data_IF_605157085307
#
_entry.id   IF_605157085307
#
_cell.length_a   1.000
_cell.length_b   1.000
_cell.length_c   1.000
_cell.angle_alpha   90.00
_cell.angle_beta   90.00
_cell.angle_gamma   90.00
#
_symmetry.space_group_name_H-M   'P 1'
#
loop_
_entity.id
_entity.type
_entity.pdbx_description
1 polymer ?
#
# COMPACT_ATOMS: atom_id res chain seq x y z
N UNK A 1 4.64 -37.80 -27.20
CA UNK A 1 3.84 -36.38 -27.73
C UNK A 1 5.17 -35.42 -28.23
N UNK A 2 5.38 -35.28 -29.77
CA UNK A 2 6.34 -34.94 -29.86
C UNK A 2 6.51 -33.26 -30.32
N UNK A 3 7.13 -33.04 -29.49
CA UNK A 3 7.61 -30.96 -29.78
C UNK A 3 7.34 -30.44 -30.51
N UNK A 4 6.36 -29.00 -30.70
CA UNK A 4 6.89 -28.05 -31.69
C UNK A 4 7.11 -27.10 -31.10
N UNK A 5 8.53 -26.94 -31.06
CA UNK A 5 9.27 -25.69 -30.94
C UNK A 5 9.01 -24.78 -32.11
N UNK A 6 8.04 -23.65 -31.82
CA UNK A 6 8.33 -22.74 -32.84
C UNK A 6 9.65 -21.57 -32.66
N UNK A 7 10.21 -22.01 -34.09
CA UNK A 7 11.69 -21.11 -33.57
C UNK A 7 11.11 -19.70 -33.73
N UNK A 8 11.87 -18.60 -33.09
CA UNK A 8 11.74 -17.23 -33.04
C UNK A 8 11.76 -16.93 -33.89
N UNK A 9 11.28 -16.67 -35.21
CA UNK A 9 11.84 -15.49 -35.95
C UNK A 9 10.77 -14.73 -36.32
N UNK A 10 11.79 -13.17 -35.44
CA UNK A 10 10.86 -12.26 -35.04
C UNK A 10 10.51 -11.86 -33.81
N UNK A 11 11.08 -10.69 -33.03
CA UNK A 11 11.00 -10.04 -31.68
C UNK A 11 10.37 -9.02 -32.08
N UNK A 12 8.46 -8.92 -32.23
CA UNK A 12 7.96 -7.94 -31.54
C UNK A 12 6.87 -8.57 -31.31
N UNK A 13 5.88 -7.41 -30.65
CA UNK A 13 4.92 -7.40 -30.14
C UNK A 13 3.86 -7.77 -30.86
N UNK A 14 2.58 -8.41 -31.08
CA UNK A 14 1.95 -8.65 -32.00
C UNK A 14 0.99 -7.46 -32.58
N UNK A 15 1.22 -5.96 -32.14
CA UNK A 15 0.90 -4.95 -32.05
C UNK A 15 1.74 -3.77 -32.99
N UNK A 16 2.96 -4.53 -33.58
CA UNK A 16 4.17 -3.16 -33.87
C UNK A 16 4.39 -4.08 -34.97
N UNK A 17 4.57 -3.11 -36.31
CA UNK A 17 5.08 -3.44 -37.50
C UNK A 17 6.81 -3.37 -37.28
N UNK A 18 7.61 -4.13 -37.87
CA UNK A 18 8.80 -4.00 -37.99
C UNK A 18 8.75 -3.18 -39.32
N UNK A 19 10.44 -2.68 -39.05
CA UNK A 19 10.89 -1.22 -40.06
C UNK A 19 10.91 -2.17 -41.34
N UNK A 20 10.67 -3.26 -41.73
CA UNK A 20 10.71 -3.72 -43.04
C UNK A 20 9.62 -3.60 -43.88
N UNK A 21 8.68 -4.19 -43.28
CA UNK A 21 7.20 -4.67 -42.79
C UNK A 21 6.27 -3.32 -43.00
N UNK A 22 6.88 -1.87 -42.30
CA UNK A 22 6.76 -0.81 -42.67
C UNK A 22 6.82 0.02 -44.16
N UNK A 23 8.22 -0.44 -44.29
CA UNK A 23 8.64 -0.21 -45.77
C UNK A 23 7.52 -0.73 -46.93
N UNK A 24 8.15 -1.80 -46.68
CA UNK A 24 7.02 -2.94 -47.96
C UNK A 24 5.65 -2.20 -47.78
N UNK A 25 5.38 -2.56 -46.97
CA UNK A 25 3.42 -2.46 -47.06
C UNK A 25 3.19 -0.25 -47.38
N UNK A 26 3.80 0.05 -47.36
CA UNK A 26 3.87 1.51 -48.07
C UNK A 26 4.12 1.40 -49.39
N UNK A 27 5.05 0.80 -50.12
CA UNK A 27 5.35 0.59 -50.93
C UNK A 27 4.21 0.03 -51.44
N UNK A 28 3.87 -1.01 -51.10
CA UNK A 28 2.66 -2.15 -51.72
C UNK A 28 1.47 -0.89 -52.02
N UNK A 29 1.23 -0.28 -50.83
CA UNK A 29 0.06 0.80 -51.22
C UNK A 29 0.49 1.59 -52.21
N UNK A 30 1.44 2.05 -52.77
CA UNK A 30 1.79 3.07 -53.66
C UNK A 30 1.50 2.28 -55.14
N UNK A 31 2.06 0.92 -55.04
CA UNK A 31 2.11 0.25 -56.07
C UNK A 31 1.05 -0.29 -56.53
N UNK A 32 0.38 -1.04 -55.33
CA UNK A 32 -0.91 -1.65 -55.43
C UNK A 32 -0.57 -3.39 -55.59
N UNK A 33 0.85 -3.75 -55.69
CA UNK A 33 1.15 -5.17 -55.11
C UNK A 33 2.61 -5.41 -54.38
N UNK A 34 2.85 -6.66 -54.01
CA UNK A 34 4.21 -7.06 -53.54
C UNK A 34 4.76 -8.22 -54.08
N UNK A 35 5.74 -8.96 -54.41
CA UNK A 35 6.01 -10.23 -54.70
C UNK A 35 6.44 -10.70 -53.31
N UNK A 36 5.70 -12.67 -53.23
CA UNK A 36 5.88 -13.30 -52.53
C UNK A 36 7.27 -13.03 -51.64
N UNK A 37 8.23 -13.20 -52.43
CA UNK A 37 9.29 -13.32 -52.09
C UNK A 37 9.70 -12.18 -51.35
N UNK A 38 9.36 -11.08 -51.99
CA UNK A 38 10.27 -9.91 -50.80
C UNK A 38 9.31 -9.69 -49.88
N UNK A 39 8.12 -10.80 -49.11
CA UNK A 39 7.32 -10.73 -48.19
C UNK A 39 8.29 -11.06 -46.89
N UNK A 40 9.18 -12.45 -47.76
CA UNK A 40 9.48 -13.39 -46.92
C UNK A 40 10.23 -12.64 -45.65
N UNK A 41 10.82 -11.59 -45.91
CA UNK A 41 11.33 -10.48 -45.06
C UNK A 41 10.51 -10.13 -43.91
N UNK A 42 9.54 -9.92 -43.89
CA UNK A 42 8.27 -9.44 -43.73
C UNK A 42 7.01 -9.58 -43.03
N UNK A 43 7.20 -11.01 -42.50
CA UNK A 43 6.10 -12.01 -42.50
C UNK A 43 5.02 -11.17 -41.28
N UNK A 44 5.02 -10.54 -40.75
CA UNK A 44 4.02 -9.95 -40.00
C UNK A 44 3.69 -8.97 -40.80
N UNK A 45 3.95 -8.86 -42.46
CA UNK A 45 2.85 -7.91 -43.14
C UNK A 45 1.43 -8.79 -43.06
N UNK A 46 1.65 -10.59 -43.28
CA UNK A 46 1.09 -11.49 -43.37
C UNK A 46 -0.31 -11.79 -42.27
N UNK A 47 0.53 -11.70 -41.01
CA UNK A 47 0.14 -12.18 -39.82
C UNK A 47 -1.17 -10.81 -39.30
N UNK A 48 -0.34 -9.46 -39.56
CA UNK A 48 -1.46 -8.64 -39.24
C UNK A 48 -2.67 -8.32 -40.17
N UNK A 49 -2.56 -9.31 -41.47
CA UNK A 49 -3.64 -9.20 -42.47
C UNK A 49 -3.39 -8.16 -43.47
N UNK A 50 -2.07 -7.12 -43.52
CA UNK A 50 -2.16 -6.37 -44.09
C UNK A 50 -2.07 -6.66 -45.89
N UNK A 51 -1.52 -7.48 -45.91
CA UNK A 51 -1.57 -8.20 -47.78
C UNK A 51 -2.25 -9.53 -47.82
N UNK A 52 -2.83 -9.72 -49.14
CA UNK A 52 -3.46 -10.94 -49.42
C UNK A 52 -3.21 -11.25 -50.98
N UNK A 53 -3.64 -12.32 -50.86
CA UNK A 53 -3.49 -13.13 -52.41
C UNK A 53 -3.77 -12.12 -53.54
N UNK A 54 -3.33 -11.47 -55.15
CA UNK A 54 -3.86 -11.37 -56.04
C UNK A 54 -4.29 -12.44 -56.46
N UNK A 55 -5.42 -12.48 -57.30
CA UNK A 55 -6.33 -13.34 -57.65
C UNK A 55 -5.78 -13.96 -59.06
N UNK A 56 -5.15 -12.18 -60.03
CA UNK A 56 -4.90 -13.22 -61.45
C UNK A 56 -3.40 -13.09 -61.47
N UNK A 57 -2.93 -13.08 -60.23
CA UNK A 57 -1.57 -13.85 -60.35
C UNK A 57 -0.76 -14.35 -58.86
N UNK A 58 -0.42 -15.87 -58.92
CA UNK A 58 -0.28 -16.43 -57.72
C UNK A 58 1.30 -15.95 -56.83
N UNK A 59 1.82 -15.25 -57.69
CA UNK A 59 3.26 -14.98 -57.06
C UNK A 59 3.25 -13.32 -56.65
N UNK A 60 2.31 -12.55 -56.32
CA UNK A 60 2.08 -11.27 -55.87
C UNK A 60 0.40 -11.80 -54.73
N UNK A 61 0.72 -10.72 -54.00
CA UNK A 61 0.32 -10.13 -52.83
C UNK A 61 -0.11 -8.72 -53.13
N UNK A 62 -1.69 -7.83 -52.49
CA UNK A 62 -2.07 -6.91 -52.78
C UNK A 62 -2.20 -6.28 -51.46
N UNK A 63 -2.09 -5.02 -51.21
CA UNK A 63 -2.24 -4.29 -49.75
C UNK A 63 -3.84 -4.15 -49.47
N UNK A 64 -3.89 -4.57 -48.12
CA UNK A 64 -5.12 -4.20 -47.45
C UNK A 64 -5.45 -2.88 -47.37
N UNK A 65 -6.25 -1.90 -47.92
CA UNK A 65 -6.37 -0.68 -46.88
C UNK A 65 -6.08 -0.35 -45.69
N UNK A 66 -5.13 0.26 -44.94
CA UNK A 66 -5.06 0.64 -43.85
C UNK A 66 -6.46 0.63 -43.00
N UNK A 67 -7.00 1.55 -43.31
CA UNK A 67 -8.50 1.36 -42.45
C UNK A 67 -9.31 0.57 -42.09
N UNK A 68 -9.27 -0.77 -43.51
CA UNK A 68 -10.08 -2.01 -43.12
C UNK A 68 -9.15 -2.64 -42.36
N UNK A 69 -7.47 -2.70 -42.37
CA UNK A 69 -7.10 -3.35 -41.63
C UNK A 69 -6.85 -3.12 -40.19
N UNK A 70 -7.19 -1.92 -39.86
CA UNK A 70 -7.28 -1.47 -38.25
C UNK A 70 -9.05 -1.90 -38.17
N UNK A 71 -9.77 -1.31 -38.75
CA UNK A 71 -11.04 -2.28 -38.57
C UNK A 71 -11.24 -3.77 -38.01
N UNK A 72 -10.31 -4.65 -38.91
CA UNK A 72 -10.39 -5.73 -38.78
C UNK A 72 -9.45 -6.55 -37.21
N UNK A 73 -8.56 -5.56 -37.11
CA UNK A 73 -7.75 -5.77 -36.03
C UNK A 73 -8.91 -5.23 -34.44
N UNK A 74 -9.38 -4.10 -34.47
CA UNK A 74 -10.16 -3.17 -33.52
C UNK A 74 -11.48 -4.52 -33.33
N UNK A 75 -12.04 -5.15 -34.02
CA UNK A 75 -13.43 -5.19 -34.23
C UNK A 75 -13.20 -6.98 -33.43
N UNK A 76 -12.52 -7.61 -32.92
CA UNK A 76 -11.88 -8.48 -31.65
C UNK A 76 -12.24 -8.12 -30.82
N UNK A 77 -10.93 -6.69 -30.32
CA UNK A 77 -10.83 -6.40 -29.10
C UNK A 77 -12.21 -5.63 -28.53
N UNK A 78 -13.08 -4.84 -30.00
CA UNK A 78 -14.02 -4.31 -29.66
C UNK A 78 -15.12 -5.47 -28.90
N UNK A 79 -15.47 -6.56 -29.70
CA UNK A 79 -16.21 -7.24 -29.15
C UNK A 79 -15.97 -8.17 -27.76
N UNK A 80 -14.83 -8.61 -27.58
CA UNK A 80 -14.33 -9.00 -26.05
C UNK A 80 -14.90 -7.81 -24.86
N UNK A 81 -14.43 -6.47 -25.42
CA UNK A 81 -14.95 -5.20 -24.12
C UNK A 81 -16.46 -5.76 -23.74
N UNK A 82 -17.18 -5.55 -25.42
CA UNK A 82 -18.91 -5.74 -25.17
C UNK A 82 -19.57 -6.83 -24.61
N UNK A 83 -18.48 -8.24 -24.16
CA UNK A 83 -18.90 -9.19 -23.94
C UNK A 83 -18.16 -9.59 -22.37
N UNK A 84 -17.18 -9.01 -22.20
CA UNK A 84 -16.65 -8.66 -20.66
C UNK A 84 -17.59 -7.57 -19.63
N UNK A 85 -18.35 -7.00 -20.90
CA UNK A 85 -19.36 -6.07 -20.14
C UNK A 85 -20.86 -6.16 -19.71
N UNK A 86 -21.06 -7.19 -20.81
CA UNK A 86 -22.71 -8.27 -20.79
C UNK A 86 -22.26 -9.17 -19.53
N UNK A 87 -20.92 -9.50 -19.29
CA UNK A 87 -20.34 -10.85 -18.28
C UNK A 87 -20.68 -9.61 -16.74
N UNK A 88 -20.22 -8.44 -16.78
CA UNK A 88 -20.57 -7.66 -15.66
C UNK A 88 -22.02 -7.20 -14.84
N UNK A 89 -22.71 -7.45 -16.05
CA UNK A 89 -24.24 -6.55 -16.36
C UNK A 89 -24.86 -8.23 -15.25
N UNK A 90 -24.28 -9.37 -16.38
CA UNK A 90 -25.00 -10.55 -15.64
C UNK A 90 -24.89 -10.72 -14.39
N UNK A 91 -23.59 -10.34 -13.85
CA UNK A 91 -22.90 -10.82 -12.87
C UNK A 91 -23.85 -9.76 -11.90
N UNK A 92 -23.81 -8.83 -11.85
CA UNK A 92 -24.74 -7.48 -11.19
C UNK A 92 -26.01 -8.20 -10.88
N UNK A 93 -27.08 -8.26 -11.83
CA UNK A 93 -28.48 -8.93 -12.48
C UNK A 93 -28.68 -10.39 -11.19
N UNK A 94 -27.23 -11.30 -11.43
CA UNK A 94 -27.40 -12.41 -11.01
C UNK A 94 -27.46 -11.67 -8.92
N UNK A 95 -26.53 -11.21 -8.60
CA UNK A 95 -26.65 -10.46 -7.39
C UNK A 95 -27.61 -9.80 -6.68
N UNK A 96 -28.70 -9.16 -7.43
CA UNK A 96 -29.97 -8.73 -7.52
C UNK A 96 -30.91 -9.24 -6.27
N UNK A 97 -30.84 -10.14 -6.55
CA UNK A 97 -32.07 -10.93 -5.36
C UNK A 97 -31.39 -11.15 -4.30
N UNK A 98 -29.93 -11.12 -3.84
CA UNK A 98 -29.24 -10.98 -2.62
C UNK A 98 -29.07 -9.75 -1.73
N UNK A 99 -28.37 -8.62 -2.59
CA UNK A 99 -28.39 -7.63 -2.41
C UNK A 99 -30.28 -6.77 -1.62
N UNK A 100 -30.75 -7.79 -2.39
CA UNK A 100 -32.48 -7.08 -1.83
C UNK A 100 -32.74 -7.68 -0.85
N UNK A 101 -32.25 -8.76 -0.44
CA UNK A 101 -32.41 -9.09 0.52
C UNK A 101 -31.50 -9.03 1.91
N UNK A 102 -30.32 -8.57 1.36
CA UNK A 102 -29.73 -7.85 2.46
C UNK A 102 -29.74 -6.44 2.83
N UNK A 103 -30.68 -5.71 2.18
CA UNK A 103 -31.03 -4.57 2.14
C UNK A 103 -32.71 -4.99 2.96
N UNK A 104 -33.11 -5.41 3.09
CA UNK A 104 -34.35 -6.38 3.92
C UNK A 104 -33.99 -6.77 5.57
N UNK A 105 -32.65 -7.02 5.14
CA UNK A 105 -32.59 -7.52 6.54
C UNK A 105 -32.59 -6.17 7.47
N UNK A 106 -33.30 -5.98 9.16
CA UNK A 106 -33.48 -4.86 9.25
C UNK A 106 -32.14 -4.69 9.38
N UNK A 107 -31.85 -3.22 9.04
CA UNK A 107 -30.06 -2.79 9.00
C UNK A 107 -29.83 -3.24 10.24
N UNK A 108 -28.78 -4.48 9.88
CA UNK A 108 -28.47 -5.19 10.96
C UNK A 108 -26.90 -4.43 10.84
N UNK A 109 -26.70 -4.01 12.27
CA UNK A 109 -25.75 -3.41 13.00
C UNK A 109 -24.79 -4.71 13.14
N UNK A 110 -24.39 -4.96 11.81
CA UNK A 110 -23.62 -5.72 11.46
C UNK A 110 -21.94 -4.58 12.22
N UNK A 111 -22.46 -3.65 12.80
CA UNK A 111 -21.39 -2.96 13.38
C UNK A 111 -19.69 -2.88 13.29
N UNK A 112 -19.73 -4.61 12.87
CA UNK A 112 -18.41 -5.48 13.28
C UNK A 112 -18.26 -6.27 11.89
N UNK A 113 -17.59 -6.28 11.56
CA UNK A 113 -16.82 -7.41 10.22
C UNK A 113 -15.63 -8.00 10.44
N UNK A 114 -15.58 -9.43 10.32
CA UNK A 114 -14.43 -9.62 10.82
C UNK A 114 -13.49 -10.06 9.06
N UNK A 115 -12.95 -9.60 8.60
CA UNK A 115 -12.10 -9.95 7.71
C UNK A 115 -10.61 -10.83 7.88
N UNK A 116 -10.74 -11.69 7.02
CA UNK A 116 -9.60 -13.01 7.22
C UNK A 116 -8.94 -12.53 5.95
N UNK A 117 -7.70 -12.59 6.08
CA UNK A 117 -6.46 -12.88 5.05
C UNK A 117 -5.93 -10.90 4.08
N UNK A 118 -4.74 -11.08 3.67
CA UNK A 118 -4.48 -9.77 3.35
C UNK A 118 -5.72 -9.40 2.23
N UNK A 119 -5.92 -10.04 1.29
CA UNK A 119 -6.69 -9.93 0.33
C UNK A 119 -7.66 -9.42 0.64
N UNK A 120 -8.65 -10.05 1.21
CA UNK A 120 -10.04 -9.30 2.01
C UNK A 120 -9.97 -7.67 3.10
N UNK A 121 -8.95 -7.70 3.57
CA UNK A 121 -8.89 -6.58 4.78
C UNK A 121 -7.83 -5.55 3.55
N UNK A 122 -7.17 -6.01 2.55
CA UNK A 122 -6.19 -4.78 1.83
C UNK A 122 -7.92 -4.51 0.86
N UNK A 123 -8.56 -5.33 0.20
CA UNK A 123 -9.80 -5.05 -0.57
C UNK A 123 -10.60 -3.94 0.10
N UNK A 124 -11.04 -4.29 1.41
CA UNK A 124 -11.63 -3.35 2.24
C UNK A 124 -11.19 -2.38 2.34
N UNK A 125 -10.05 -2.03 2.87
CA UNK A 125 -9.31 -1.04 2.98
C UNK A 125 -9.17 -0.13 1.82
N UNK A 126 -9.08 -0.60 0.49
CA UNK A 126 -9.23 0.28 -0.78
C UNK A 126 -10.39 0.48 -1.13
N UNK A 127 -11.49 -0.04 -0.78
CA UNK A 127 -12.78 0.26 -0.66
C UNK A 127 -13.15 1.41 -0.12
N UNK A 128 -12.56 1.72 1.16
CA UNK A 128 -12.91 2.47 2.35
C UNK A 128 -12.23 3.87 1.80
N UNK A 129 -10.69 3.98 0.73
CA UNK A 129 -10.27 4.50 0.00
C UNK A 129 -10.71 5.31 -0.96
N UNK A 130 -11.29 4.91 -1.66
CA UNK A 130 -12.28 4.75 -2.61
C UNK A 130 -13.38 5.80 -2.49
N UNK A 131 -14.06 5.54 -1.34
CA UNK A 131 -14.92 5.95 -0.60
C UNK A 131 -14.88 7.52 0.29
N UNK A 132 -13.81 7.38 0.64
CA UNK A 132 -13.45 8.58 1.72
C UNK A 132 -13.35 9.58 0.92
N UNK A 133 -14.14 10.85 1.92
CA UNK A 133 -14.28 12.26 1.54
C UNK A 133 -13.86 13.34 1.91
N UNK A 134 -13.23 13.39 3.63
CA UNK A 134 -12.87 14.10 4.29
C UNK A 134 -11.26 14.20 4.68
N UNK A 135 -11.34 12.92 5.59
CA UNK A 135 -10.15 12.73 6.63
C UNK A 135 -9.44 10.84 6.50
N UNK A 136 -8.88 10.95 6.83
CA UNK A 136 -8.19 9.38 7.07
C UNK A 136 -7.10 10.04 8.46
N UNK A 137 -7.43 9.21 9.44
CA UNK A 137 -6.67 8.68 11.05
C UNK A 137 -5.61 7.19 10.79
N UNK A 138 -4.49 7.48 10.74
CA UNK A 138 -3.89 6.18 11.19
C UNK A 138 -2.96 5.98 12.18
N UNK A 139 -2.75 5.06 13.35
CA UNK A 139 -2.00 5.08 14.46
C UNK A 139 -1.13 3.57 13.45
N UNK A 140 -0.33 3.72 13.51
CA UNK A 140 1.18 2.62 12.88
C UNK A 140 2.09 2.19 13.48
N UNK A 141 1.75 1.35 14.27
CA UNK A 141 2.67 0.76 15.88
C UNK A 141 3.87 -0.07 14.81
N UNK A 142 4.94 -0.37 15.52
CA UNK A 142 6.20 -1.29 15.51
C UNK A 142 7.30 -0.47 15.26
N UNK A 143 7.70 0.78 14.65
CA UNK A 143 8.46 1.77 14.76
C UNK A 143 8.63 1.36 12.98
N UNK A 144 9.91 1.55 12.57
CA UNK A 144 10.02 2.06 10.66
C UNK A 144 9.63 0.70 10.60
N UNK A 145 8.68 1.37 9.11
CA UNK A 145 7.91 0.13 8.26
C UNK A 145 8.89 -0.27 7.30
N UNK A 146 8.97 -1.67 6.57
CA UNK A 146 9.31 -2.23 5.81
C UNK A 146 9.06 -1.19 4.20
N UNK A 147 10.01 -1.03 3.22
CA UNK A 147 10.20 -0.39 2.23
C UNK A 147 8.51 -1.22 1.06
N UNK A 148 8.61 -2.29 1.31
CA UNK A 148 7.43 -2.59 0.63
C UNK A 148 5.61 -1.94 1.30
N UNK A 149 5.83 -2.30 2.90
CA UNK A 149 5.00 -1.94 3.22
C UNK A 149 4.52 -0.09 3.17
N UNK A 150 5.28 0.66 2.91
CA UNK A 150 5.90 2.16 2.54
C UNK A 150 5.29 2.26 1.60
N UNK A 151 5.42 1.68 0.66
CA UNK A 151 4.87 1.66 -1.22
C UNK A 151 3.67 1.37 -0.95
N UNK A 152 3.20 0.11 -0.81
CA UNK A 152 1.88 0.14 -0.77
C UNK A 152 1.15 1.28 0.57
N UNK A 153 1.56 2.31 1.51
CA UNK A 153 0.87 3.49 2.42
C UNK A 153 0.93 4.17 1.11
N UNK A 154 1.81 4.58 0.09
CA UNK A 154 1.97 5.95 -0.82
C UNK A 154 1.21 5.02 -1.77
N UNK A 155 0.75 4.07 -2.62
CA UNK A 155 -0.03 4.06 -3.09
C UNK A 155 -1.74 4.33 -2.97
N UNK A 156 -1.80 4.03 -1.34
CA UNK A 156 -3.07 4.13 -0.52
C UNK A 156 -3.51 5.56 -0.51
N UNK A 157 -2.47 5.95 0.07
CA UNK A 157 -2.45 7.90 0.48
C UNK A 157 -2.57 8.61 -0.92
N UNK A 158 -2.09 8.02 -2.07
CA UNK A 158 -1.78 8.59 -3.02
C UNK A 158 -3.10 9.43 -3.29
N UNK A 159 -4.54 9.08 -4.18
CA UNK A 159 -6.11 8.92 -4.28
C UNK A 159 -6.05 10.00 -3.40
N UNK A 160 -6.08 9.94 -2.16
CA UNK A 160 -6.42 11.15 -0.72
C UNK A 160 -5.97 12.20 -1.08
N UNK A 161 -4.59 12.13 -1.20
CA UNK A 161 -3.82 13.12 -1.29
C UNK A 161 -4.23 14.14 -2.92
N UNK A 162 -3.89 13.80 -3.72
CA UNK A 162 -4.41 14.07 -4.78
C UNK A 162 -6.48 14.47 -4.99
N UNK A 163 -6.92 14.00 -4.18
CA UNK A 163 -8.11 14.39 -3.97
C UNK A 163 -8.28 15.74 -2.90
N UNK A 164 -6.70 16.03 -2.19
CA UNK A 164 -6.92 17.04 -1.41
C UNK A 164 -7.84 16.68 0.53
N UNK A 165 -8.00 15.88 0.57
CA UNK A 165 -8.04 15.17 1.57
C UNK A 165 -7.17 15.40 2.97
N UNK A 166 -7.22 15.34 4.50
CA UNK A 166 -6.68 15.14 5.19
C UNK A 166 -5.94 13.97 5.91
N UNK A 167 -4.88 13.79 5.70
CA UNK A 167 -4.18 12.72 6.51
C UNK A 167 -3.94 12.92 8.13
N UNK A 168 -3.93 12.35 8.72
CA UNK A 168 -2.81 12.35 10.30
C UNK A 168 -2.53 11.13 10.90
N UNK A 169 -1.11 10.88 10.34
CA UNK A 169 -0.36 9.01 10.96
C UNK A 169 0.05 9.76 12.42
N UNK A 170 -0.29 8.76 13.26
CA UNK A 170 0.72 8.58 14.62
C UNK A 170 2.10 7.36 14.19
N UNK A 171 3.15 7.57 14.71
CA UNK A 171 3.90 6.88 14.58
C UNK A 171 4.65 6.71 15.82
N UNK A 172 5.77 5.87 16.30
CA UNK A 172 6.11 5.82 17.46
C UNK A 172 8.00 6.66 17.20
N UNK A 173 8.50 7.11 18.53
CA UNK A 173 9.53 8.21 17.95
C UNK A 173 10.45 7.13 17.48
N UNK A 174 10.83 5.91 17.42
CA UNK A 174 11.85 5.27 17.14
C UNK A 174 11.56 5.43 15.15
N UNK A 175 10.93 6.06 14.70
CA UNK A 175 10.77 6.14 13.45
C UNK A 175 11.16 7.28 12.83
N UNK A 176 11.93 8.43 13.62
CA UNK A 176 12.66 9.41 13.52
C UNK A 176 13.69 8.97 13.11
N UNK A 177 14.56 7.76 13.49
CA UNK A 177 15.72 7.39 12.80
C UNK A 177 15.45 6.54 11.84
N UNK A 178 13.99 6.19 10.99
CA UNK A 178 13.81 5.45 9.77
C UNK A 178 14.21 6.32 8.65
N UNK A 179 15.23 6.24 7.42
CA UNK A 179 15.37 6.95 6.65
C UNK A 179 14.25 6.37 5.48
N UNK A 180 13.82 5.18 5.72
CA UNK A 180 12.13 4.92 4.38
C UNK A 180 11.57 5.90 5.20
N UNK A 181 11.02 5.80 6.29
CA UNK A 181 10.11 6.98 6.77
C UNK A 181 9.93 8.46 6.54
N UNK A 182 11.39 8.78 6.72
CA UNK A 182 11.34 10.06 6.16
C UNK A 182 11.16 10.38 4.84
N UNK A 183 11.46 9.59 4.12
CA UNK A 183 11.42 9.53 2.85
C UNK A 183 9.97 9.51 2.24
N UNK A 184 9.11 8.79 3.04
CA UNK A 184 7.73 8.48 2.75
C UNK A 184 6.96 9.93 3.47
N UNK A 185 7.39 10.61 4.37
CA UNK A 185 6.79 11.79 4.87
C UNK A 185 7.36 12.78 3.94
N UNK A 186 8.35 12.74 3.40
CA UNK A 186 8.63 13.89 2.63
C UNK A 186 7.64 13.77 1.25
N UNK A 187 7.20 12.73 0.23
CA UNK A 187 6.85 12.40 -0.42
C UNK A 187 4.95 12.78 -0.28
N UNK A 188 4.60 12.25 1.17
CA UNK A 188 3.04 13.47 1.21
C UNK A 188 3.15 14.62 1.50
N UNK A 189 4.13 15.40 2.46
CA UNK A 189 4.44 16.62 2.44
C UNK A 189 3.37 17.77 1.72
N UNK A 190 3.49 17.63 0.31
CA UNK A 190 2.69 18.36 -0.51
C UNK A 190 0.58 18.45 -0.38
N UNK A 191 0.76 17.80 0.61
CA UNK A 191 -0.74 17.74 0.46
C UNK A 191 -1.40 18.05 1.94
N UNK A 192 -2.45 18.06 2.58
CA UNK A 192 -2.74 18.08 3.83
C UNK A 192 -2.66 16.49 4.91
N UNK A 193 -1.26 16.25 4.58
CA UNK A 193 -0.58 15.42 5.29
C UNK A 193 0.28 15.88 6.30
N UNK A 194 -0.14 15.07 8.01
CA UNK A 194 0.62 15.27 8.94
C UNK A 194 0.95 13.94 9.82
N UNK A 195 2.32 14.19 9.85
CA UNK A 195 2.55 12.78 10.66
C UNK A 195 3.60 13.44 11.88
N UNK A 196 2.85 12.52 13.14
CA UNK A 196 3.30 13.02 14.48
C UNK A 196 3.60 11.70 15.28
N UNK A 197 4.15 11.95 15.94
CA UNK A 197 4.93 11.07 17.17
C UNK A 197 5.27 10.86 18.85
N UNK A 198 5.01 9.83 18.84
CA UNK A 198 4.82 9.60 20.84
C UNK A 198 5.41 7.99 21.20
N UNK A 199 5.94 7.73 22.42
CA UNK A 199 7.00 7.05 23.00
C UNK A 199 6.30 5.70 22.45
N UNK A 200 4.76 5.48 22.85
CA UNK A 200 3.95 4.11 23.07
C UNK A 200 2.96 4.79 22.31
N UNK A 201 1.99 3.46 21.45
CA UNK A 201 0.73 3.71 20.70
C UNK A 201 0.21 2.39 21.00
N UNK A 202 -1.04 2.47 20.92
CA UNK A 202 -2.06 1.53 20.57
C UNK A 202 -1.71 0.35 19.29
N UNK A 203 -2.11 -0.23 19.33
CA UNK A 203 -2.36 -1.26 18.39
C UNK A 203 -3.10 -0.66 17.08
N UNK A 204 -2.32 -1.03 15.84
CA UNK A 204 -2.76 -0.66 14.48
C UNK A 204 -3.99 -0.06 14.48
N UNK A 205 -4.42 1.13 13.56
CA UNK A 205 -5.68 1.69 13.62
C UNK A 205 -5.97 2.50 12.30
N UNK A 206 -7.05 2.36 11.53
CA UNK A 206 -7.68 2.89 10.38
C UNK A 206 -8.57 3.41 10.51
N UNK A 207 -8.90 4.97 9.97
CA UNK A 207 -10.25 5.21 9.92
C UNK A 207 -10.61 6.14 8.96
N UNK A 208 -11.40 6.10 8.46
CA UNK A 208 -11.92 6.64 7.54
C UNK A 208 -13.13 7.41 7.48
N UNK A 209 -12.85 9.41 7.28
CA UNK A 209 -13.81 9.94 7.61
C UNK A 209 -14.11 9.85 9.14
N UNK A 210 -15.18 9.88 9.37
CA UNK A 210 -16.49 9.42 10.90
C UNK A 210 -17.11 8.28 10.87
N UNK A 211 -17.33 7.79 9.83
CA UNK A 211 -17.76 6.08 9.06
C UNK A 211 -17.59 4.93 9.14
N UNK A 212 -16.34 4.87 9.13
CA UNK A 212 -15.58 3.39 9.67
C UNK A 212 -14.23 3.48 9.76
N UNK A 213 -13.98 2.50 10.99
CA UNK A 213 -12.34 2.07 11.48
C UNK A 213 -12.34 0.57 10.92
N UNK A 214 -10.95 0.23 10.88
CA UNK A 214 -9.59 -1.13 10.88
C UNK A 214 -9.10 -1.06 12.12
N UNK A 215 -9.44 -2.36 13.12
CA UNK A 215 -8.28 -2.83 13.83
C UNK A 215 -7.66 -4.16 13.38
N UNK A 216 -6.73 -4.55 14.13
CA UNK A 216 -6.37 -5.90 13.88
C UNK A 216 -7.27 -6.73 14.92
N UNK A 217 -7.74 -7.92 14.74
CA UNK A 217 -8.11 -8.93 15.63
C UNK A 217 -7.07 -10.18 16.57
N UNK A 218 -6.24 -9.89 15.98
CA UNK A 218 -4.88 -10.49 16.32
C UNK A 218 -3.14 -9.62 15.87
N UNK A 219 -2.55 -10.20 16.41
CA UNK A 219 -0.91 -9.50 16.53
C UNK A 219 -0.49 -9.66 15.40
N UNK A 220 -0.56 -11.08 14.66
CA UNK A 220 -0.15 -11.56 13.47
C UNK A 220 -0.80 -10.64 12.03
N UNK A 221 -2.10 -10.09 11.98
CA UNK A 221 -3.09 -8.94 11.51
C UNK A 221 -3.28 -9.87 10.16
N UNK A 222 -3.34 -10.84 10.47
CA UNK A 222 -4.34 -11.52 9.34
C UNK A 222 -5.84 -11.51 9.60
N UNK A 223 -5.90 -11.41 10.37
CA UNK A 223 -7.76 -10.98 10.74
C UNK A 223 -7.44 -9.71 11.27
N UNK A 224 -8.44 -8.53 10.33
CA UNK A 224 -8.67 -7.70 11.26
C UNK A 224 -10.50 -7.31 11.46
N UNK A 225 -10.59 -6.27 11.81
CA UNK A 225 -12.33 -6.16 12.11
C UNK A 225 -13.00 -4.65 11.31
N UNK A 226 -13.63 -4.96 10.26
CA UNK A 226 -13.99 -3.58 10.08
C UNK A 226 -15.21 -2.83 10.64
N UNK A 227 -15.51 -1.71 11.16
CA UNK A 227 -16.22 -1.32 12.16
C UNK A 227 -16.77 -0.23 11.63
N UNK A 228 -18.31 -0.35 11.64
CA UNK A 228 -18.91 1.16 11.08
C UNK A 228 -20.14 1.38 11.97
N UNK A 229 -20.22 0.84 13.10
CA UNK A 229 -20.98 1.33 14.21
C UNK A 229 -20.75 3.03 14.38
N UNK A 230 -21.79 3.81 14.41
CA UNK A 230 -20.75 5.39 14.65
C UNK A 230 -20.80 5.81 16.02
N UNK A 231 -20.90 5.19 17.16
CA UNK A 231 -20.90 4.86 18.70
C UNK A 231 -19.00 4.96 19.02
N UNK A 232 -18.74 3.06 17.93
CA UNK A 232 -17.70 2.76 17.81
C UNK A 232 -16.74 3.22 17.45
N UNK A 233 -16.63 3.98 15.85
CA UNK A 233 -16.40 5.01 15.27
C UNK A 233 -15.58 6.14 15.91
N UNK A 234 -16.94 6.43 16.63
CA UNK A 234 -16.37 7.77 17.36
C UNK A 234 -15.63 7.90 18.44
N UNK A 235 -15.95 6.93 19.40
CA UNK A 235 -15.13 6.31 20.37
C UNK A 235 -13.51 6.37 20.38
N UNK A 236 -13.37 5.50 19.06
CA UNK A 236 -11.60 5.61 18.31
C UNK A 236 -11.12 6.73 18.06
N UNK A 237 -12.50 7.46 17.39
CA UNK A 237 -11.64 9.30 16.77
C UNK A 237 -11.60 9.70 18.33
N UNK A 238 -12.05 9.49 18.96
CA UNK A 238 -11.47 9.99 20.21
C UNK A 238 -10.36 9.72 20.74
N UNK A 239 -9.89 8.52 20.94
CA UNK A 239 -8.79 7.80 21.11
C UNK A 239 -7.67 8.24 20.82
N UNK A 240 -8.24 8.38 19.17
CA UNK A 240 -6.72 8.90 18.38
C UNK A 240 -6.50 10.24 18.58
N UNK A 241 -7.36 11.46 18.69
CA UNK A 241 -7.47 12.61 19.28
C UNK A 241 -6.89 12.70 20.89
N UNK A 242 -6.78 11.95 21.50
CA UNK A 242 -6.51 11.87 22.24
C UNK A 242 -5.38 11.38 22.16
N UNK A 243 -4.51 10.59 21.73
CA UNK A 243 -2.92 10.45 21.33
C UNK A 243 -2.22 11.40 20.14
N UNK A 244 -2.95 12.02 19.72
CA UNK A 244 -2.88 13.26 18.69
C UNK A 244 -2.59 14.39 19.89
N UNK A 245 -3.12 15.01 20.08
CA UNK A 245 -2.99 15.80 20.85
C UNK A 245 -1.32 16.25 22.32
N UNK A 246 -1.27 14.64 22.46
CA UNK A 246 0.28 14.10 22.93
C UNK A 246 1.48 14.30 22.13
N UNK A 247 1.26 14.22 21.30
CA UNK A 247 2.10 13.67 20.09
C UNK A 247 2.55 14.91 19.10
N UNK A 248 3.99 14.45 19.23
CA UNK A 248 5.08 15.95 18.60
C UNK A 248 5.24 15.42 17.43
N UNK A 249 5.12 16.44 16.36
CA UNK A 249 5.44 16.54 14.58
C UNK A 249 6.88 15.46 14.36
N UNK A 250 6.62 14.73 13.41
CA UNK A 250 7.68 14.60 12.89
C UNK A 250 9.05 15.25 12.62
N UNK A 251 9.12 15.94 12.50
CA UNK A 251 10.12 17.18 12.27
C UNK A 251 10.39 17.41 13.57
N UNK A 252 10.03 18.06 14.00
CA UNK A 252 10.40 18.85 15.44
C UNK A 252 10.86 18.24 15.98
N UNK A 253 11.71 18.81 16.87
CA UNK A 253 12.87 18.03 18.21
C UNK A 253 11.61 17.52 19.25
N UNK A 254 12.08 16.68 19.34
CA UNK A 254 11.18 16.08 20.86
C UNK A 254 11.92 16.84 22.21
N UNK A 255 10.91 17.50 23.37
CA UNK A 255 11.00 18.29 24.19
C UNK A 255 11.30 17.06 25.00
N UNK A 256 12.52 16.73 25.02
CA UNK A 256 13.57 15.89 26.65
C UNK A 256 14.47 17.01 26.55
N UNK A 257 13.98 17.52 27.67
CA UNK A 257 15.06 18.31 28.61
C UNK A 257 15.76 17.09 29.00
N UNK A 258 17.36 17.44 28.54
CA UNK A 258 18.20 16.14 29.23
C UNK A 258 18.36 16.15 30.68
N UNK A 259 18.08 15.15 31.29
CA UNK A 259 18.49 14.91 32.50
C UNK A 259 19.66 15.53 32.62
N UNK A 260 20.05 15.55 34.11
CA UNK A 260 21.79 16.08 34.38
C UNK A 260 22.40 14.85 34.07
N UNK A 261 21.99 13.91 33.91
CA UNK A 261 22.85 12.45 33.70
C UNK A 261 23.00 11.98 32.41
N UNK A 262 22.09 12.82 31.83
CA UNK A 262 22.38 12.97 30.11
C UNK A 262 21.50 10.93 29.58
N UNK A 263 20.56 11.07 30.43
CA UNK A 263 19.44 9.79 29.84
C UNK A 263 18.48 10.61 28.55
N UNK A 264 18.65 9.58 28.06
CA UNK A 264 17.54 10.32 26.64
C UNK A 264 15.90 9.80 27.06
N UNK A 265 15.00 10.31 26.27
CA UNK A 265 13.72 9.71 26.51
C UNK A 265 13.74 8.72 26.23
N UNK A 266 14.02 7.73 25.15
CA UNK A 266 14.12 6.74 25.11
C UNK A 266 14.69 5.72 26.41
N UNK A 267 15.42 6.54 26.67
CA UNK A 267 16.27 5.57 28.07
C UNK A 267 15.29 5.81 29.14
N UNK A 268 14.65 6.38 29.36
CA UNK A 268 13.53 7.42 30.63
C UNK A 268 12.46 6.05 30.22
N UNK A 269 11.87 6.08 29.03
CA UNK A 269 10.55 5.48 29.03
C UNK A 269 11.02 3.34 29.44
N UNK A 270 11.96 3.60 29.00
CA UNK A 270 13.28 2.27 29.02
C UNK A 270 13.41 1.71 30.81
N UNK A 271 13.66 2.82 31.34
CA UNK A 271 13.94 2.43 32.32
C UNK A 271 12.40 2.57 33.33
N UNK A 272 11.57 3.37 33.44
CA UNK A 272 10.52 2.99 33.66
C UNK A 272 9.58 1.74 33.38
N UNK A 273 9.80 1.20 32.29
CA UNK A 273 9.42 -0.19 31.58
C UNK A 273 9.87 -1.69 32.70
N UNK A 274 11.51 -1.13 32.98
CA UNK A 274 12.39 -1.75 33.24
C UNK A 274 11.61 -2.01 35.18
N UNK A 275 11.44 -0.82 35.64
CA UNK A 275 11.03 -1.17 37.58
C UNK A 275 9.41 -1.65 37.26
N UNK A 276 8.74 -1.55 36.25
CA UNK A 276 7.34 -2.31 35.79
C UNK A 276 7.60 -3.72 35.78
N UNK A 277 8.61 -4.23 36.15
CA UNK A 277 9.16 -5.45 35.41
C UNK A 277 8.86 -6.20 34.44
N UNK A 278 8.76 -5.15 32.95
CA UNK A 278 9.01 -5.72 31.80
C UNK A 278 10.60 -6.09 31.44
N UNK A 279 10.38 -7.39 30.24
CA UNK A 279 11.61 -8.20 29.95
C UNK A 279 12.08 -6.71 28.64
N UNK A 280 13.31 -7.14 28.40
CA UNK A 280 13.62 -6.59 26.85
C UNK A 280 13.31 -6.95 26.01
N UNK A 281 12.16 -7.82 25.75
CA UNK A 281 11.53 -8.28 24.20
C UNK A 281 10.09 -7.46 24.40
N UNK A 282 9.28 -7.39 25.54
CA UNK A 282 8.19 -6.57 25.79
C UNK A 282 8.69 -5.11 25.87
N UNK A 283 9.54 -4.77 25.99
CA UNK A 283 9.86 -3.25 26.14
C UNK A 283 9.66 -2.74 24.56
N UNK A 284 11.06 -3.50 24.01
CA UNK A 284 11.30 -3.73 22.41
C UNK A 284 10.04 -3.32 21.75
N UNK A 285 9.38 -4.27 21.94
CA UNK A 285 7.59 -3.94 21.19
C UNK A 285 7.35 -2.67 21.26
N UNK A 286 7.01 -2.76 22.84
CA UNK A 286 6.00 -1.43 23.52
C UNK A 286 6.64 -0.11 22.94
N UNK A 287 7.82 0.03 22.39
CA UNK A 287 8.56 1.12 22.09
C UNK A 287 8.96 1.39 20.54
N UNK A 288 8.53 0.04 19.85
CA UNK A 288 8.56 -0.22 18.99
C UNK A 288 10.14 -0.09 17.95
N UNK A 289 11.04 -1.10 18.66
CA UNK A 289 12.26 -0.95 18.23
C UNK A 289 12.55 -2.51 18.29
N UNK A 290 13.67 -2.99 17.78
CA UNK A 290 14.06 -4.00 17.52
C UNK A 290 14.60 -4.61 19.20
N UNK A 291 14.87 -5.85 19.64
CA UNK A 291 15.38 -6.11 20.69
C UNK A 291 17.21 -6.01 21.02
N UNK A 292 17.75 -6.06 20.32
CA UNK A 292 19.33 -5.69 19.94
C UNK A 292 19.30 -4.08 20.16
N UNK A 293 18.59 -3.34 19.75
CA UNK A 293 18.98 -1.96 20.06
C UNK A 293 17.93 -1.30 21.51
N UNK A 294 16.61 -2.49 21.99
CA UNK A 294 16.39 -2.29 23.61
C UNK A 294 17.82 -2.37 24.38
N UNK A 295 18.11 -3.55 24.40
CA UNK A 295 19.19 -4.20 25.40
C UNK A 295 20.67 -3.02 25.09
N UNK A 296 20.84 -2.78 23.86
CA UNK A 296 21.83 -1.66 23.45
C UNK A 296 21.31 -0.42 24.36
N UNK A 297 20.42 0.25 24.91
CA UNK A 297 20.17 1.43 25.61
C UNK A 297 19.88 1.06 27.17
N UNK A 298 19.34 -0.15 27.05
CA UNK A 298 19.71 -0.91 28.80
C UNK A 298 20.95 -1.18 29.31
N UNK A 299 22.10 -1.54 28.23
CA UNK A 299 23.40 -1.28 28.35
C UNK A 299 23.40 -0.03 28.82
N UNK A 300 23.38 1.11 28.03
CA UNK A 300 24.07 2.29 28.24
C UNK A 300 23.47 3.05 29.37
N UNK A 301 21.70 2.80 30.18
CA UNK A 301 21.56 3.02 31.03
C UNK A 301 22.08 2.23 32.32
N UNK A 302 22.67 1.01 32.09
CA UNK A 302 23.30 0.76 33.53
C UNK A 302 24.87 0.93 33.81
N UNK A 303 25.40 1.41 32.73
CA UNK A 303 26.78 2.13 32.50
C UNK A 303 26.47 3.65 33.16
N UNK A 304 25.38 4.49 32.63
CA UNK A 304 25.26 5.41 33.25
C UNK A 304 25.03 5.68 34.71
N UNK A 305 24.14 4.64 35.25
CA UNK A 305 23.90 4.60 36.90
C UNK A 305 25.29 3.63 37.20
N UNK A 306 25.83 2.83 36.79
CA UNK A 306 27.19 2.23 37.32
C UNK A 306 26.43 0.51 38.05
N UNK A 307 25.28 0.16 36.93
CA UNK A 307 24.73 -1.29 37.47
C UNK A 307 25.36 -2.22 36.53
N UNK A 308 25.69 -3.41 37.51
CA UNK A 308 26.09 -4.59 37.17
C UNK A 308 25.16 -5.56 36.67
N UNK A 309 23.80 -5.37 37.32
CA UNK A 309 22.75 -6.57 37.42
C UNK A 309 21.54 -5.67 37.22
N UNK A 310 20.61 -6.60 36.11
CA UNK A 310 19.29 -5.44 36.27
C UNK A 310 18.29 -6.13 37.28
N UNK A 311 18.48 -6.28 38.61
CA UNK A 311 18.05 -6.23 39.54
C UNK A 311 18.38 -5.07 40.49
N UNK A 312 20.17 -4.86 40.22
CA UNK A 312 20.69 -3.62 40.59
C UNK A 312 20.36 -2.37 39.93
N UNK A 313 20.39 -2.54 38.61
CA UNK A 313 19.64 -1.49 37.81
C UNK A 313 18.22 -0.60 37.73
N UNK A 314 17.25 -1.56 38.49
CA UNK A 314 16.37 -1.24 39.04
C UNK A 314 15.96 -0.60 40.33
N UNK A 315 16.59 -1.12 41.08
CA UNK A 315 17.29 0.00 42.48
C UNK A 315 18.09 1.09 42.36
N UNK A 316 18.49 1.75 41.28
CA UNK A 316 19.29 2.51 40.83
C UNK A 316 18.75 3.70 39.88
N UNK A 317 17.64 3.11 39.18
CA UNK A 317 16.68 3.58 38.72
C UNK A 317 15.62 4.94 39.82
N UNK A 318 15.45 3.77 40.57
CA UNK A 318 14.57 4.15 41.70
C UNK A 318 14.97 5.30 42.57
N UNK A 319 16.73 5.12 42.81
CA UNK A 319 17.25 6.12 43.66
C UNK A 319 17.94 7.56 42.95
N UNK A 320 18.12 7.29 41.16
CA UNK A 320 18.38 8.51 40.70
C UNK A 320 17.52 9.61 40.26
N UNK A 321 15.99 9.38 40.79
CA UNK A 321 15.29 10.64 40.26
C UNK A 321 15.14 10.65 38.88
N UNK A 322 15.73 9.81 37.92
CA UNK A 322 15.57 10.42 36.56
C UNK A 322 14.03 9.68 35.82
N UNK A 323 12.62 9.31 36.92
CA UNK A 323 11.74 9.07 36.93
C UNK A 323 10.73 10.03 37.38
N UNK A 324 11.19 10.83 38.31
CA UNK A 324 10.36 12.27 39.15
C UNK A 324 10.56 12.94 37.88
N UNK A 325 8.80 13.58 37.77
CA UNK A 325 8.26 14.20 37.02
C UNK A 325 8.65 15.71 37.83
N UNK A 326 9.90 16.93 37.99
CA UNK A 326 9.52 18.13 38.23
C UNK A 326 8.60 19.02 38.11
N UNK A 327 7.44 18.60 38.74
CA UNK A 327 6.12 19.44 38.15
C UNK A 327 6.40 20.76 37.57
#
# INVERSE_FOLDING_TARGET
MPNNVTQPTHPHAVTDLCDDGARLYASALRTGHVTRVEVESAPCLVELGLLHPDPDDGNRLRPVPPAVALAQQLHPIEREIQDRRRLSVQLADSFEPFLAISAQAPASTHAITVLEGFDRINAALNLATAECRTEMLTVQPGGGRSEHALSQALERDRPLIDRGLSIRTLYQHTVRHSRGTLAYADRISGGKAEIRTLEELIERLIIFDRTVAFIPARDDRRVALELRHPGLVEYLIKVFEQLWRRATPLLDEIPYNPTPDGVSGVQRSIAQLLIEGHVDEAIARRLGMNVRTCRAHVAKLSAALGSNSRAQLGYLISQSGILEQRN
#
